data_IF_446169741743
#
_entry.id   IF_446169741743
#
_cell.length_a   1.000
_cell.length_b   1.000
_cell.length_c   1.000
_cell.angle_alpha   90.00
_cell.angle_beta   90.00
_cell.angle_gamma   90.00
#
_symmetry.space_group_name_H-M   'P 1'
#
loop_
_entity.id
_entity.type
_entity.pdbx_description
1 polymer ?
#
# COMPACT_ATOMS: atom_id res chain seq x y z
N UNK A 1 26.87 -17.66 -49.45
CA UNK A 1 27.66 -15.86 -48.59
C UNK A 1 26.51 -15.93 -47.83
N UNK A 2 25.06 -16.84 -47.14
CA UNK A 2 24.02 -16.42 -46.40
C UNK A 2 24.58 -16.77 -45.53
N UNK A 3 25.51 -17.43 -44.76
CA UNK A 3 25.89 -17.48 -43.44
C UNK A 3 27.32 -16.33 -43.00
N UNK A 4 27.38 -15.21 -43.44
CA UNK A 4 28.11 -14.44 -43.08
C UNK A 4 27.21 -13.06 -42.16
N UNK A 5 25.63 -12.97 -42.53
CA UNK A 5 25.09 -12.15 -42.13
C UNK A 5 24.51 -12.16 -40.89
N UNK A 6 24.22 -13.76 -40.71
CA UNK A 6 23.87 -14.10 -39.47
C UNK A 6 24.36 -13.60 -37.99
N UNK A 7 25.81 -13.77 -38.71
CA UNK A 7 27.04 -13.59 -37.11
C UNK A 7 27.14 -12.46 -36.60
N UNK A 8 26.44 -10.96 -38.03
CA UNK A 8 26.97 -9.77 -37.35
C UNK A 8 25.30 -9.50 -36.57
N UNK A 9 24.09 -9.82 -37.13
CA UNK A 9 23.32 -9.60 -36.09
C UNK A 9 23.10 -10.18 -34.94
N UNK A 10 23.79 -11.20 -34.51
CA UNK A 10 24.06 -11.44 -32.65
C UNK A 10 24.90 -10.38 -32.37
N UNK A 11 25.93 -10.02 -33.23
CA UNK A 11 26.85 -9.31 -32.58
C UNK A 11 26.72 -7.92 -32.26
N UNK A 12 25.57 -7.48 -32.99
CA UNK A 12 24.68 -6.00 -32.80
C UNK A 12 24.00 -6.30 -31.61
N UNK A 13 23.01 -7.36 -31.49
CA UNK A 13 22.03 -7.76 -30.16
C UNK A 13 23.04 -8.05 -28.86
N UNK A 14 24.22 -8.63 -28.34
CA UNK A 14 24.71 -8.18 -27.25
C UNK A 14 25.38 -7.07 -27.04
N UNK A 15 25.99 -6.29 -27.82
CA UNK A 15 26.59 -5.19 -27.79
C UNK A 15 25.38 -4.07 -27.70
N UNK A 16 23.79 -4.18 -27.74
CA UNK A 16 22.91 -3.27 -26.86
C UNK A 16 22.65 -3.58 -25.45
N UNK A 17 22.54 -5.15 -25.83
CA UNK A 17 22.54 -5.41 -23.77
C UNK A 17 23.48 -5.42 -22.80
N UNK A 18 24.34 -5.41 -23.43
CA UNK A 18 26.03 -4.84 -22.45
C UNK A 18 25.70 -3.33 -22.49
N UNK A 19 25.12 -2.51 -23.33
CA UNK A 19 25.25 -0.86 -23.20
C UNK A 19 23.78 -1.17 -22.01
N UNK A 20 22.95 -1.82 -22.55
CA UNK A 20 21.94 -1.36 -21.28
C UNK A 20 22.48 -2.03 -19.73
N UNK A 21 23.06 -2.73 -19.76
CA UNK A 21 23.00 -3.41 -18.26
C UNK A 21 24.07 -2.41 -17.47
N UNK A 22 25.10 -1.84 -18.25
CA UNK A 22 26.23 -0.80 -17.85
C UNK A 22 25.48 0.42 -17.22
N UNK A 23 24.19 0.95 -18.22
CA UNK A 23 23.88 2.11 -17.82
C UNK A 23 22.75 1.90 -16.77
N UNK A 24 22.40 0.93 -16.43
CA UNK A 24 21.67 0.84 -15.12
C UNK A 24 22.70 0.46 -14.37
N UNK A 25 23.46 -0.05 -14.30
CA UNK A 25 24.34 0.13 -13.00
C UNK A 25 25.18 0.89 -13.07
N UNK A 26 25.53 2.26 -13.61
CA UNK A 26 26.19 3.80 -13.61
C UNK A 26 24.96 4.04 -13.04
N UNK A 27 23.76 4.19 -13.52
CA UNK A 27 22.16 5.07 -12.29
C UNK A 27 21.89 4.49 -11.02
N UNK A 28 22.22 3.12 -11.27
CA UNK A 28 21.77 3.08 -9.71
C UNK A 28 23.26 3.56 -8.16
N UNK A 29 24.55 3.62 -9.22
CA UNK A 29 25.19 4.31 -8.45
C UNK A 29 25.50 5.59 -8.56
N UNK A 30 24.89 6.55 -9.33
CA UNK A 30 24.87 7.76 -9.43
C UNK A 30 23.72 8.15 -7.89
N UNK A 31 22.63 7.30 -8.04
CA UNK A 31 21.06 7.76 -7.67
C UNK A 31 21.67 7.30 -5.53
N UNK A 32 22.80 6.72 -5.47
CA UNK A 32 23.39 5.93 -3.93
C UNK A 32 24.11 7.21 -3.59
N UNK A 33 24.41 7.77 -5.02
CA UNK A 33 25.69 9.13 -3.98
C UNK A 33 24.69 10.50 -3.91
N UNK A 34 23.35 10.35 -5.00
CA UNK A 34 22.85 11.47 -4.87
C UNK A 34 21.96 11.38 -3.24
N UNK A 35 21.45 10.48 -3.39
CA UNK A 35 20.75 9.68 -1.77
C UNK A 35 21.38 10.13 -0.26
N UNK A 36 22.87 9.55 -0.90
CA UNK A 36 23.89 10.13 0.56
C UNK A 36 23.78 11.98 0.83
N UNK A 37 23.97 12.62 -0.72
CA UNK A 37 24.15 13.86 -0.72
C UNK A 37 22.99 14.25 -0.57
N UNK A 38 21.79 14.38 -0.64
CA UNK A 38 20.75 14.34 -0.34
C UNK A 38 20.17 14.77 1.44
N UNK A 39 20.66 13.02 2.20
CA UNK A 39 20.42 12.81 3.66
C UNK A 39 21.56 14.42 4.28
N UNK A 40 23.13 14.08 3.62
CA UNK A 40 24.02 15.48 4.48
C UNK A 40 23.18 16.61 4.56
N UNK A 41 22.64 17.53 2.78
CA UNK A 41 22.17 18.38 2.75
C UNK A 41 20.83 18.86 3.34
N UNK A 42 19.92 17.82 3.82
CA UNK A 42 19.06 17.53 4.62
C UNK A 42 19.23 18.13 5.78
N UNK A 43 20.87 17.72 7.11
CA UNK A 43 21.41 17.76 7.71
C UNK A 43 21.63 19.16 7.99
N UNK A 44 22.62 19.64 6.53
CA UNK A 44 23.25 21.09 6.63
C UNK A 44 21.80 21.62 6.62
N UNK A 45 21.13 22.07 5.64
CA UNK A 45 20.05 22.75 6.05
C UNK A 45 18.76 22.74 7.16
N UNK A 46 18.76 21.63 8.13
CA UNK A 46 18.55 21.61 9.33
C UNK A 46 19.26 22.58 10.22
N UNK A 47 20.39 22.34 10.74
CA UNK A 47 21.16 22.75 11.47
C UNK A 47 21.92 24.38 10.83
N UNK A 48 22.12 24.66 9.28
CA UNK A 48 22.66 25.80 9.22
C UNK A 48 21.45 26.80 8.82
N UNK A 49 20.26 26.59 8.28
CA UNK A 49 18.99 27.73 8.48
C UNK A 49 18.49 27.79 9.34
N UNK A 50 18.24 26.37 10.38
CA UNK A 50 17.72 26.74 11.12
C UNK A 50 18.46 27.44 12.33
N UNK A 51 19.76 27.28 12.62
CA UNK A 51 20.48 27.90 13.44
C UNK A 51 20.33 29.45 12.77
N UNK A 52 20.56 29.36 11.76
CA UNK A 52 20.42 31.06 11.09
C UNK A 52 19.51 32.08 11.80
N UNK A 53 17.82 30.89 11.53
CA UNK A 53 16.71 31.60 11.79
C UNK A 53 16.57 32.22 13.33
N UNK A 54 17.44 30.84 14.04
CA UNK A 54 17.41 31.06 15.28
C UNK A 54 18.38 32.44 16.22
N UNK A 55 19.64 32.33 15.50
CA UNK A 55 20.47 33.39 15.59
C UNK A 55 19.78 34.82 15.32
N UNK A 56 19.80 35.15 14.14
CA UNK A 56 18.68 35.95 13.67
C UNK A 56 17.16 36.65 14.93
N UNK A 57 16.60 35.66 15.00
CA UNK A 57 15.44 36.00 15.74
C UNK A 57 16.09 36.75 16.94
N UNK A 58 17.33 35.94 17.77
CA UNK A 58 17.46 36.33 18.98
C UNK A 58 18.23 37.23 19.06
N UNK A 59 19.01 38.03 17.95
CA UNK A 59 19.06 38.99 17.50
C UNK A 59 18.37 40.55 16.66
N UNK A 60 17.59 39.71 16.30
CA UNK A 60 16.40 40.85 16.21
C UNK A 60 15.87 41.15 17.67
N UNK A 61 15.46 40.23 18.80
CA UNK A 61 14.90 40.70 19.84
C UNK A 61 15.94 41.48 20.86
N UNK A 62 17.34 41.19 21.11
CA UNK A 62 17.94 42.05 21.56
C UNK A 62 17.93 43.82 21.19
N UNK A 63 17.53 43.78 19.94
CA UNK A 63 17.68 45.08 19.19
C UNK A 63 16.16 46.03 19.49
N UNK A 64 15.32 45.59 19.90
CA UNK A 64 14.13 45.42 20.37
C UNK A 64 13.94 46.44 21.72
N UNK A 65 13.74 47.54 21.86
CA UNK A 65 13.53 48.26 22.95
C UNK A 65 12.67 47.95 24.10
N UNK A 66 11.83 47.62 24.04
CA UNK A 66 10.94 47.19 24.91
C UNK A 66 11.11 44.95 25.94
N UNK A 67 11.85 44.92 24.87
CA UNK A 67 12.62 43.80 24.75
C UNK A 67 13.79 43.45 25.37
N UNK A 68 14.50 44.68 25.46
CA UNK A 68 15.97 44.67 26.01
C UNK A 68 15.91 45.04 27.59
N UNK A 69 15.14 45.20 28.19
CA UNK A 69 14.87 45.55 29.17
C UNK A 69 15.12 44.47 30.23
N UNK A 70 14.88 43.27 29.76
CA UNK A 70 14.72 41.90 29.84
C UNK A 70 16.16 41.43 30.06
N UNK A 71 17.30 41.79 29.51
CA UNK A 71 18.56 41.33 29.59
C UNK A 71 18.70 40.27 28.33
N UNK A 72 19.71 39.43 29.14
CA UNK A 72 20.07 38.46 28.38
C UNK A 72 19.01 37.04 28.68
N UNK A 73 17.82 37.23 29.00
CA UNK A 73 16.54 35.70 28.98
C UNK A 73 15.94 36.37 27.83
N UNK A 74 15.65 37.61 27.29
CA UNK A 74 14.92 37.46 26.03
C UNK A 74 15.23 37.12 24.58
N UNK A 75 16.78 36.86 24.32
CA UNK A 75 17.23 36.54 23.20
C UNK A 75 17.00 34.67 23.46
N UNK A 76 17.61 34.72 23.89
CA UNK A 76 17.47 32.83 24.28
C UNK A 76 16.27 32.40 23.77
N UNK A 77 15.28 32.99 24.88
CA UNK A 77 13.44 32.74 24.54
C UNK A 77 13.50 33.03 23.52
N UNK A 78 13.51 34.07 22.49
CA UNK A 78 13.51 34.45 20.98
C UNK A 78 14.22 33.45 20.03
N UNK A 79 15.42 33.13 20.44
CA UNK A 79 16.37 32.14 19.67
C UNK A 79 15.52 30.76 19.91
N UNK A 80 15.20 30.51 21.05
CA UNK A 80 14.56 29.07 21.25
C UNK A 80 13.18 28.90 20.77
N UNK A 81 12.16 30.14 20.70
CA UNK A 81 10.84 30.24 19.82
C UNK A 81 11.15 29.89 18.14
N UNK A 82 11.75 30.19 17.71
CA UNK A 82 12.48 30.94 16.48
C UNK A 82 12.79 29.14 15.59
N UNK A 83 13.41 28.77 16.76
CA UNK A 83 14.26 27.38 16.43
C UNK A 83 12.94 26.52 16.56
N UNK A 84 11.98 26.66 17.34
CA UNK A 84 10.96 25.87 17.30
C UNK A 84 9.87 25.86 16.40
N UNK A 85 9.45 26.98 15.75
CA UNK A 85 8.76 27.52 14.87
C UNK A 85 9.52 26.40 13.49
N UNK A 86 11.20 27.19 13.21
CA UNK A 86 11.44 26.28 12.34
C UNK A 86 11.28 25.05 12.57
N UNK A 87 11.43 24.33 13.31
CA UNK A 87 11.44 22.83 13.53
C UNK A 87 10.12 22.24 13.27
N UNK A 88 8.81 22.85 13.49
CA UNK A 88 7.78 22.70 13.54
C UNK A 88 7.05 22.53 11.80
N UNK A 89 7.40 23.64 11.60
CA UNK A 89 7.76 24.00 9.53
C UNK A 89 7.86 22.66 8.87
N UNK A 90 9.71 22.43 9.67
CA UNK A 90 10.22 21.24 8.40
C UNK A 90 9.67 20.20 8.64
N UNK A 91 8.75 19.60 9.90
CA UNK A 91 8.37 18.75 10.40
C UNK A 91 6.67 18.67 9.78
N UNK A 92 6.23 19.71 9.22
CA UNK A 92 5.10 19.85 8.81
C UNK A 92 5.33 19.53 7.32
N UNK A 93 6.29 19.93 6.99
CA UNK A 93 7.02 19.83 5.10
C UNK A 93 7.14 18.37 5.15
N UNK A 94 7.87 17.99 6.28
CA UNK A 94 8.17 16.43 5.81
C UNK A 94 7.19 15.06 6.06
N UNK A 95 6.18 15.39 6.67
CA UNK A 95 5.08 14.89 7.29
C UNK A 95 3.97 14.65 5.45
N UNK A 96 4.20 16.32 4.88
CA UNK A 96 3.43 16.87 3.97
C UNK A 96 4.47 15.84 2.89
N UNK A 97 5.52 15.53 2.61
CA UNK A 97 5.89 14.67 1.89
C UNK A 97 6.01 13.49 1.62
N UNK A 98 6.10 12.75 3.27
CA UNK A 98 5.52 11.45 3.48
C UNK A 98 4.54 11.27 2.42
N UNK A 99 3.04 12.26 2.96
CA UNK A 99 2.09 11.73 2.49
C UNK A 99 1.87 11.52 1.25
N UNK A 100 1.88 12.43 0.05
CA UNK A 100 2.47 13.04 -0.89
C UNK A 100 3.40 11.63 -1.89
N UNK A 101 4.12 11.09 -1.54
CA UNK A 101 5.13 10.07 -1.86
C UNK A 101 3.73 8.61 -1.85
N UNK A 102 3.39 8.73 -0.30
CA UNK A 102 2.40 7.31 -0.15
C UNK A 102 1.55 7.61 -1.42
N UNK A 103 0.44 8.64 -1.71
CA UNK A 103 -0.40 8.72 -2.55
C UNK A 103 -0.04 8.66 -3.98
N UNK A 104 1.12 8.91 -4.47
CA UNK A 104 1.21 8.81 -6.06
C UNK A 104 1.98 7.19 -6.00
N UNK A 105 2.78 6.65 -4.58
CA UNK A 105 2.81 4.96 -4.70
C UNK A 105 1.48 4.57 -4.99
N UNK A 106 0.30 4.96 -4.26
CA UNK A 106 -0.62 4.12 -4.23
C UNK A 106 -1.88 4.36 -5.37
N UNK A 107 -1.21 5.50 -6.44
CA UNK A 107 -1.97 6.06 -7.58
C UNK A 107 -1.05 4.90 -8.78
N UNK A 108 0.45 4.87 -8.80
CA UNK A 108 0.91 4.20 -9.27
C UNK A 108 0.86 2.84 -9.83
N UNK A 109 0.66 1.99 -8.55
CA UNK A 109 -0.05 1.32 -7.95
C UNK A 109 -1.41 0.91 -8.47
N UNK A 110 -2.99 2.07 -8.31
CA UNK A 110 -3.90 1.79 -8.66
C UNK A 110 -4.04 1.61 -10.77
N UNK A 111 -2.75 2.48 -11.06
CA UNK A 111 -2.92 2.63 -12.64
C UNK A 111 -2.14 1.80 -13.42
N UNK A 112 -1.53 0.38 -12.94
CA UNK A 112 -0.94 -0.39 -13.32
C UNK A 112 -1.76 -1.88 -13.34
N UNK A 113 -2.73 -1.40 -13.12
CA UNK A 113 -3.71 -2.66 -13.13
C UNK A 113 -3.82 -2.97 -14.98
N UNK A 114 -3.20 -4.33 -15.30
CA UNK A 114 -3.15 -5.03 -16.52
C UNK A 114 -5.03 -4.68 -17.06
N UNK A 115 -4.82 -4.72 -18.35
CA UNK A 115 -6.38 -4.76 -19.48
C UNK A 115 -6.32 -6.33 -19.34
N UNK A 116 -7.22 -6.52 -17.78
CA UNK A 116 -7.53 -8.41 -17.86
C UNK A 116 -8.75 -8.08 -19.02
N UNK A 117 -8.73 -9.58 -19.67
CA UNK A 117 -9.83 -10.30 -19.66
C UNK A 117 -10.89 -10.83 -19.05
N UNK A 118 -12.16 -10.28 -18.52
CA UNK A 118 -13.15 -11.27 -17.82
C UNK A 118 -13.48 -12.31 -18.46
N UNK A 119 -12.95 -12.41 -19.53
CA UNK A 119 -13.66 -13.78 -20.20
C UNK A 119 -12.59 -14.87 -19.96
N UNK A 120 -11.44 -14.86 -19.63
CA UNK A 120 -10.33 -15.86 -19.41
C UNK A 120 -10.89 -16.45 -17.86
N UNK A 121 -10.54 -17.53 -18.05
CA UNK A 121 -10.77 -18.38 -17.12
C UNK A 121 -9.68 -18.73 -15.92
N UNK A 122 -8.35 -18.27 -16.45
CA UNK A 122 -6.99 -18.89 -15.51
C UNK A 122 -6.24 -17.74 -15.50
N UNK A 123 -5.79 -17.02 -14.29
CA UNK A 123 -5.08 -15.91 -13.70
C UNK A 123 -3.69 -16.36 -12.98
N UNK A 124 -2.17 -15.93 -13.75
CA UNK A 124 -0.99 -16.52 -13.12
C UNK A 124 -0.97 -15.68 -13.23
N UNK A 125 0.02 -15.10 -11.53
CA UNK A 125 1.45 -13.93 -11.49
C UNK A 125 0.48 -12.79 -12.10
N UNK A 126 -0.56 -12.61 -11.63
CA UNK A 126 -1.36 -10.95 -12.13
C UNK A 126 -1.62 -10.15 -11.10
N UNK A 127 -1.97 -9.29 -11.12
CA UNK A 127 -2.43 -8.00 -10.27
C UNK A 127 -3.48 -7.73 -11.18
N UNK A 128 -4.92 -8.35 -10.05
CA UNK A 128 -6.12 -8.29 -10.90
C UNK A 128 -6.47 -7.48 -9.71
N UNK A 129 -7.14 -6.26 -10.32
CA UNK A 129 -8.82 -5.60 -9.86
C UNK A 129 -10.10 -6.65 -9.81
N UNK A 130 -10.43 -6.74 -8.41
CA UNK A 130 -11.44 -7.80 -8.29
C UNK A 130 -12.65 -6.81 -9.09
N UNK A 131 -13.05 -5.20 -8.83
CA UNK A 131 -13.93 -5.09 -10.09
C UNK A 131 -13.92 -5.82 -11.34
N UNK A 132 -12.69 -5.54 -11.91
CA UNK A 132 -12.40 -5.16 -13.11
C UNK A 132 -12.83 -6.62 -13.34
N UNK A 133 -13.09 -7.95 -13.07
CA UNK A 133 -13.46 -9.18 -12.73
C UNK A 133 -14.37 -9.17 -13.02
N UNK A 134 -15.51 -8.85 -12.23
CA UNK A 134 -17.05 -9.30 -12.22
C UNK A 134 -17.76 -8.71 -13.64
N UNK A 135 -18.62 -9.43 -13.75
CA UNK A 135 -19.60 -9.52 -14.77
C UNK A 135 -20.18 -8.13 -14.98
N UNK A 136 -20.27 -7.09 -15.77
CA UNK A 136 -20.76 -5.74 -15.37
C UNK A 136 -22.31 -5.69 -15.10
N UNK A 137 -22.84 -6.72 -15.69
CA UNK A 137 -24.37 -7.05 -15.95
C UNK A 137 -24.84 -7.35 -14.14
N UNK A 138 -23.99 -8.81 -13.92
CA UNK A 138 -24.51 -9.44 -12.85
C UNK A 138 -23.92 -9.10 -11.91
N UNK A 139 -22.90 -8.71 -11.97
CA UNK A 139 -21.15 -8.57 -10.66
C UNK A 139 -20.95 -9.48 -9.94
N UNK A 140 -21.16 -11.29 -10.75
CA UNK A 140 -20.92 -12.30 -10.42
C UNK A 140 -19.25 -12.74 -10.65
N UNK A 141 -18.40 -13.32 -10.35
CA UNK A 141 -16.87 -13.74 -10.60
C UNK A 141 -17.27 -15.15 -10.64
N UNK A 142 -17.47 -15.90 -11.57
CA UNK A 142 -17.78 -17.35 -11.70
C UNK A 142 -16.70 -18.45 -11.92
N UNK A 143 -16.45 -19.42 -11.49
CA UNK A 143 -15.60 -20.32 -11.88
C UNK A 143 -14.10 -19.99 -12.59
N UNK A 144 -13.67 -19.04 -11.99
CA UNK A 144 -11.83 -18.29 -12.37
C UNK A 144 -11.14 -19.32 -11.35
N UNK A 145 -10.00 -19.32 -11.76
CA UNK A 145 -8.66 -19.96 -11.07
C UNK A 145 -7.60 -18.49 -11.13
N UNK A 146 -7.16 -18.56 -9.81
CA UNK A 146 -6.34 -17.36 -9.14
C UNK A 146 -5.05 -17.89 -8.82
N UNK A 147 -3.95 -18.04 -9.66
CA UNK A 147 -2.72 -18.77 -9.09
C UNK A 147 -1.52 -17.69 -9.26
N UNK A 148 -1.34 -17.83 -7.71
CA UNK A 148 -0.41 -16.60 -7.78
C UNK A 148 -0.39 -15.23 -7.96
N UNK A 149 -1.95 -14.68 -7.96
CA UNK A 149 -2.14 -13.53 -8.02
C UNK A 149 -2.15 -12.59 -7.06
N UNK A 150 -2.39 -11.37 -7.33
CA UNK A 150 -2.82 -10.24 -6.18
C UNK A 150 -4.10 -9.78 -6.64
N UNK A 151 -5.11 -9.81 -5.82
CA UNK A 151 -6.20 -9.97 -5.81
C UNK A 151 -6.44 -8.32 -5.15
N UNK A 152 -6.92 -7.23 -6.04
CA UNK A 152 -7.01 -5.75 -4.82
C UNK A 152 -8.35 -5.33 -5.18
N UNK A 153 -8.47 -4.95 -4.20
CA UNK A 153 -10.15 -3.93 -3.15
C UNK A 153 -9.65 -2.37 -3.77
N UNK A 154 -10.47 -1.83 -3.22
CA UNK A 154 -12.04 -1.66 -2.15
C UNK A 154 -12.80 -2.17 -3.27
N UNK A 155 -13.33 -3.79 -2.64
CA UNK A 155 -14.23 -4.11 -2.85
C UNK A 155 -15.34 -4.86 -1.83
N UNK A 156 -16.37 -5.01 -2.06
CA UNK A 156 -17.10 -6.08 -0.31
C UNK A 156 -17.64 -6.93 -1.36
N UNK A 157 -17.03 -8.33 -1.32
CA UNK A 157 -17.13 -9.53 -2.25
C UNK A 157 -17.93 -10.29 -1.12
N UNK A 158 -19.12 -10.95 -1.94
CA UNK A 158 -20.02 -12.06 -1.42
C UNK A 158 -19.26 -13.57 -1.82
N UNK A 159 -18.29 -14.07 -0.49
CA UNK A 159 -18.27 -15.59 -1.02
C UNK A 159 -19.43 -16.57 -0.71
N UNK A 160 -20.01 -17.25 -1.92
CA UNK A 160 -20.59 -18.40 -2.54
C UNK A 160 -19.82 -19.70 -1.82
N UNK A 161 -20.66 -21.04 -1.75
CA UNK A 161 -20.03 -22.04 -1.13
C UNK A 161 -19.09 -22.82 -1.40
N UNK A 162 -18.96 -22.51 -2.97
CA UNK A 162 -18.27 -23.30 -3.68
C UNK A 162 -16.57 -22.92 -3.62
N UNK A 163 -16.06 -21.90 -3.36
CA UNK A 163 -14.90 -21.33 -3.51
C UNK A 163 -13.91 -22.06 -2.71
N UNK A 164 -12.58 -22.25 -3.26
CA UNK A 164 -11.70 -22.83 -2.44
C UNK A 164 -10.23 -22.11 -2.41
N UNK A 165 -9.90 -22.11 -1.27
CA UNK A 165 -8.19 -21.14 -1.04
C UNK A 165 -7.48 -22.21 -0.63
N UNK A 166 -6.48 -21.85 -1.06
CA UNK A 166 -5.13 -22.95 -0.85
C UNK A 166 -3.22 -22.25 -0.82
N UNK A 167 -3.31 -22.76 0.52
CA UNK A 167 -1.97 -21.46 0.68
C UNK A 167 -2.11 -19.69 0.29
N UNK A 168 -3.31 -19.19 0.26
CA UNK A 168 -3.77 -17.95 0.48
C UNK A 168 -3.36 -16.87 1.55
N UNK A 169 -3.32 -15.52 0.80
CA UNK A 169 -3.10 -14.65 2.19
C UNK A 169 -3.66 -13.48 2.02
N UNK A 170 -4.66 -13.26 3.35
CA UNK A 170 -5.41 -11.87 3.09
C UNK A 170 -4.85 -10.61 4.23
N UNK A 171 -4.41 -10.02 3.56
CA UNK A 171 -4.07 -8.37 3.71
C UNK A 171 -5.20 -7.44 4.02
N UNK A 172 -5.02 -6.55 4.99
CA UNK A 172 -6.30 -5.99 5.48
C UNK A 172 -7.06 -6.15 5.12
N UNK A 173 -8.25 -7.44 5.13
CA UNK A 173 -9.23 -7.70 4.79
C UNK A 173 -10.19 -8.05 6.09
N UNK A 174 -11.41 -7.58 6.20
CA UNK A 174 -12.27 -7.16 7.39
C UNK A 174 -13.30 -8.90 6.43
N UNK A 175 -13.72 -9.93 7.58
CA UNK A 175 -13.78 -11.16 7.01
C UNK A 175 -15.74 -10.77 7.84
N UNK A 176 -16.82 -10.87 7.52
CA UNK A 176 -17.98 -10.89 8.15
C UNK A 176 -19.57 -11.59 8.10
N UNK A 177 -19.19 -12.23 9.05
CA UNK A 177 -20.03 -12.99 8.82
C UNK A 177 -21.54 -12.72 8.71
N UNK A 178 -22.39 -13.18 7.83
CA UNK A 178 -23.63 -12.98 7.22
C UNK A 178 -24.61 -14.11 7.56
N UNK A 179 -25.76 -13.34 8.39
CA UNK A 179 -27.29 -14.17 8.71
C UNK A 179 -27.73 -14.97 7.86
N UNK A 180 -28.21 -16.35 7.54
CA UNK A 180 -28.87 -16.71 6.38
C UNK A 180 -30.01 -15.96 5.70
N UNK A 181 -30.10 -15.95 4.68
CA UNK A 181 -31.49 -15.09 3.98
C UNK A 181 -31.66 -13.95 4.17
N UNK A 182 -30.72 -13.44 4.79
CA UNK A 182 -30.29 -11.45 3.88
C UNK A 182 -30.44 -11.12 2.56
N UNK A 183 -31.64 -10.49 2.21
CA UNK A 183 -31.47 -9.55 1.15
C UNK A 183 -30.11 -8.78 0.97
N UNK A 184 -29.57 -8.67 0.11
CA UNK A 184 -28.07 -7.62 -0.39
C UNK A 184 -28.54 -7.42 -1.54
N UNK A 185 -28.07 -5.71 -1.49
CA UNK A 185 -27.91 -4.99 -2.93
C UNK A 185 -26.80 -5.96 -3.45
N UNK A 186 -26.82 -5.52 -4.77
CA UNK A 186 -25.60 -5.83 -6.06
C UNK A 186 -24.19 -6.01 -5.59
N UNK A 187 -23.55 -6.90 -4.68
CA UNK A 187 -22.40 -6.66 -4.11
C UNK A 187 -21.46 -7.88 -4.92
N UNK A 188 -20.50 -7.72 -5.18
CA UNK A 188 -19.61 -8.65 -5.92
C UNK A 188 -19.31 -10.14 -5.56
N UNK A 189 -19.64 -11.19 -6.55
CA UNK A 189 -20.16 -12.64 -5.96
C UNK A 189 -19.55 -13.61 -6.65
N UNK A 190 -18.47 -13.97 -5.59
CA UNK A 190 -17.55 -15.05 -6.40
C UNK A 190 -18.14 -16.47 -5.92
N UNK A 191 -17.86 -17.08 -6.96
CA UNK A 191 -18.91 -18.68 -7.32
C UNK A 191 -17.83 -19.55 -7.76
N UNK A 192 -17.76 -20.77 -7.26
CA UNK A 192 -16.66 -22.09 -7.67
C UNK A 192 -15.34 -21.43 -8.08
N UNK A 193 -14.82 -20.01 -7.56
CA UNK A 193 -13.33 -19.58 -7.77
C UNK A 193 -12.33 -20.47 -6.90
N UNK A 194 -11.28 -20.91 -7.39
CA UNK A 194 -10.16 -21.51 -7.25
C UNK A 194 -9.05 -20.18 -6.57
N UNK A 195 -8.73 -20.10 -5.84
CA UNK A 195 -7.63 -19.46 -5.40
C UNK A 195 -6.38 -19.98 -4.58
N UNK A 196 -5.09 -20.34 -5.40
CA UNK A 196 -4.12 -21.09 -5.11
C UNK A 196 -2.67 -19.91 -5.13
N UNK A 197 -2.27 -20.20 -3.94
CA UNK A 197 -0.84 -19.48 -3.62
C UNK A 197 -1.55 -17.80 -3.66
N UNK A 198 -2.25 -17.13 -3.39
CA UNK A 198 -2.70 -15.82 -3.93
C UNK A 198 -2.77 -14.57 -3.13
N UNK A 199 -2.83 -14.05 -3.38
CA UNK A 199 -3.42 -12.55 -2.16
C UNK A 199 -3.95 -11.29 -2.29
N UNK A 200 -5.38 -11.55 -1.14
CA UNK A 200 -6.52 -10.62 -1.05
C UNK A 200 -6.44 -9.46 -0.40
N UNK A 201 -6.35 -8.13 -1.23
CA UNK A 201 -5.75 -6.93 -0.59
C UNK A 201 -6.83 -6.24 -0.43
N UNK A 202 -7.35 -5.44 0.68
CA UNK A 202 -8.10 -4.09 0.96
C UNK A 202 -9.53 -4.54 0.50
N UNK A 203 -9.99 -5.94 0.76
CA UNK A 203 -11.53 -6.57 0.48
C UNK A 203 -12.19 -6.61 2.08
N UNK A 204 -13.44 -6.00 1.60
CA UNK A 204 -15.06 -6.68 2.81
C UNK A 204 -15.57 -8.20 1.90
N UNK A 205 -14.38 -9.09 3.17
CA UNK A 205 -15.61 -10.19 2.21
C UNK A 205 -16.85 -10.33 3.57
N UNK A 206 -18.03 -10.81 2.79
CA UNK A 206 -18.84 -10.91 3.16
C UNK A 206 -19.00 -12.74 3.13
N UNK A 207 -19.37 -13.65 4.26
CA UNK A 207 -19.77 -15.44 3.86
C UNK A 207 -20.74 -15.41 4.76
N UNK A 208 -21.72 -16.24 4.21
CA UNK A 208 -22.85 -17.05 5.20
C UNK A 208 -22.18 -17.68 6.51
N UNK A 209 -22.81 -17.55 7.57
CA UNK A 209 -22.08 -18.10 8.92
C UNK A 209 -21.99 -19.87 8.55
N UNK A 210 -22.72 -20.93 7.89
CA UNK A 210 -22.50 -22.03 7.64
C UNK A 210 -20.87 -22.33 7.15
N UNK A 211 -20.34 -21.25 6.52
CA UNK A 211 -18.82 -22.17 6.08
C UNK A 211 -17.70 -21.17 6.96
N UNK A 212 -18.20 -20.64 8.13
CA UNK A 212 -17.38 -20.30 9.59
C UNK A 212 -16.47 -21.45 9.84
N UNK A 213 -17.11 -22.93 10.06
CA UNK A 213 -15.84 -23.69 10.26
C UNK A 213 -15.19 -24.49 8.88
N UNK A 214 -15.36 -23.79 7.73
CA UNK A 214 -14.61 -24.00 6.67
C UNK A 214 -13.44 -23.22 6.56
N UNK A 215 -13.74 -22.07 6.57
CA UNK A 215 -12.94 -21.05 6.83
C UNK A 215 -11.66 -21.42 7.60
N UNK A 216 -12.33 -21.40 9.34
CA UNK A 216 -11.39 -21.53 10.36
C UNK A 216 -10.36 -22.89 10.06
N UNK A 217 -11.11 -23.85 9.31
CA UNK A 217 -9.71 -25.19 8.89
C UNK A 217 -8.52 -24.62 8.31
N UNK A 218 -9.06 -24.02 7.26
CA UNK A 218 -7.87 -23.11 6.28
C UNK A 218 -7.34 -22.36 6.69
N UNK A 219 -7.30 -21.44 7.60
CA UNK A 219 -6.31 -21.09 8.50
C UNK A 219 -5.34 -21.11 9.84
N UNK A 220 -4.28 -20.69 10.24
CA UNK A 220 -3.87 -21.13 11.36
C UNK A 220 -4.84 -20.36 12.44
N UNK A 221 -4.88 -21.00 13.90
CA UNK A 221 -5.20 -20.77 14.51
C UNK A 221 -4.67 -18.87 15.47
N UNK A 222 -6.54 -17.99 14.80
CA UNK A 222 -5.78 -16.39 15.25
C UNK A 222 -5.61 -15.48 13.89
N UNK A 223 -5.20 -16.16 13.05
CA UNK A 223 -5.21 -15.75 12.03
C UNK A 223 -6.65 -14.86 11.47
N UNK A 224 -7.32 -15.03 11.95
CA UNK A 224 -8.72 -14.95 11.21
C UNK A 224 -9.25 -13.61 12.62
N UNK A 225 -9.58 -12.75 12.72
CA UNK A 225 -10.41 -11.29 13.29
C UNK A 225 -11.79 -11.37 12.81
N UNK A 226 -12.56 -11.76 13.50
CA UNK A 226 -14.11 -11.38 12.88
C UNK A 226 -14.46 -10.18 13.75
N UNK A 227 -14.69 -8.90 12.54
CA UNK A 227 -15.69 -7.77 13.65
C UNK A 227 -17.00 -8.32 12.99
N UNK A 228 -17.69 -8.39 14.14
CA UNK A 228 -19.13 -8.45 13.62
C UNK A 228 -19.89 -6.85 14.04
N UNK A 229 -21.15 -7.27 13.42
CA UNK A 229 -21.76 -5.90 13.30
C UNK A 229 -21.33 -4.97 14.45
N UNK A 230 -21.20 -5.60 15.88
CA UNK A 230 -21.28 -4.49 16.75
C UNK A 230 -19.96 -4.12 16.96
N UNK A 231 -18.89 -3.91 15.96
CA UNK A 231 -17.30 -3.86 16.29
C UNK A 231 -16.76 -4.54 17.61
N UNK A 232 -17.02 -5.23 18.52
CA UNK A 232 -16.37 -6.03 19.55
C UNK A 232 -16.33 -6.85 19.33
N UNK A 233 -15.15 -7.90 18.98
CA UNK A 233 -14.52 -9.15 18.48
C UNK A 233 -14.98 -10.38 19.81
N UNK A 234 -15.26 -9.61 21.40
CA UNK A 234 -15.04 -10.36 22.19
C UNK A 234 -16.86 -11.04 22.47
N UNK A 235 -17.87 -9.92 22.24
CA UNK A 235 -19.21 -10.24 22.06
C UNK A 235 -19.73 -10.89 21.26
N UNK A 236 -18.98 -10.87 19.87
CA UNK A 236 -19.98 -11.43 18.91
C UNK A 236 -19.20 -12.83 18.38
N UNK A 237 -18.03 -13.01 19.23
CA UNK A 237 -17.40 -14.57 19.46
C UNK A 237 -18.02 -15.19 20.14
N UNK A 238 -18.57 -14.79 21.20
CA UNK A 238 -19.27 -15.44 22.93
C UNK A 238 -20.87 -15.83 21.99
N UNK A 239 -21.55 -15.39 21.18
CA UNK A 239 -22.74 -15.89 20.59
C UNK A 239 -22.44 -17.15 19.55
N UNK A 240 -21.14 -17.67 19.12
CA UNK A 240 -21.15 -18.63 18.11
C UNK A 240 -21.26 -20.15 18.78
N UNK A 241 -20.92 -20.29 20.11
CA UNK A 241 -21.29 -21.32 20.56
C UNK A 241 -22.72 -22.17 21.36
N UNK A 242 -23.95 -20.95 20.68
CA UNK A 242 -24.64 -21.13 22.21
C UNK A 242 -26.05 -21.54 21.11
N UNK A 243 -26.21 -21.89 20.40
CA UNK A 243 -27.60 -22.31 19.25
C UNK A 243 -27.11 -23.89 18.71
N UNK A 244 -27.09 -24.49 19.73
CA UNK A 244 -27.66 -25.85 19.36
C UNK A 244 -29.60 -26.11 19.02
#
# INVERSE_FOLDING_TARGET
MLGAQTKWAGLFRLHNEFKSVHERIMWKKIQQVLDRLESRWALYSLLGVGGTISAISGWIAAKTAWLSAYGAITWWFAALLGGALFAFTFLAIAWGRWKFIQARSIDKWARNVDAVNPMEREFRNQRLNLADLANPISKIIEGKRFIGCELIGPVTILLGPTNSFRKSHFFRVNMIPLKDNVPMAPIYTMVGCEIIESQIMDANILFPRRIVPVLEAGFPPGALSYVGLTGFAEIDNRGFNTEE
#
